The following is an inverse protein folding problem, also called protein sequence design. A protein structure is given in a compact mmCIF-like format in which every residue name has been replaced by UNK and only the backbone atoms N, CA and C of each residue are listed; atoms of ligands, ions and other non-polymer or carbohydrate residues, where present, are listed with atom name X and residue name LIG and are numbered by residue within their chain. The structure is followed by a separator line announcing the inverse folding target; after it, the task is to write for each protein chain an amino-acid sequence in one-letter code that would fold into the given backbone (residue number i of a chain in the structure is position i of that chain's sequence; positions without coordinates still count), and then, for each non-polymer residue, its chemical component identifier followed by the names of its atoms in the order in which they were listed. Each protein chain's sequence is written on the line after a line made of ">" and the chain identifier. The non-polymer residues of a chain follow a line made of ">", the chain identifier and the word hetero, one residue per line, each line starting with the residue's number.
data_IF_475334068511
#
_entry.id   IF_475334068511
#
_cell.length_a   1.000
_cell.length_b   1.000
_cell.length_c   1.000
_cell.angle_alpha   90.00
_cell.angle_beta   90.00
_cell.angle_gamma   90.00
#
_symmetry.space_group_name_H-M   'P 1'
#
loop_
_entity.id
_entity.type
_entity.pdbx_description
1 polymer ?
#
# COMPACT_ATOMS: atom_id res chain seq x y z
N UNK A 1 -0.70 8.59 3.14
CA UNK A 1 -1.69 7.50 2.91
C UNK A 1 -2.09 6.27 3.67
N UNK A 2 -1.11 5.61 4.65
CA UNK A 2 -1.73 4.56 5.23
C UNK A 2 -2.71 4.48 6.42
N UNK A 3 -2.66 5.65 7.13
CA UNK A 3 -3.84 5.89 7.76
C UNK A 3 -5.22 6.56 7.17
N UNK A 4 -5.47 6.82 5.87
CA UNK A 4 -6.37 7.41 5.13
C UNK A 4 -6.81 5.80 4.21
N UNK A 5 -5.83 5.04 4.44
CA UNK A 5 -6.56 3.62 3.63
C UNK A 5 -6.74 2.84 5.01
N UNK A 6 -6.40 3.02 6.15
CA UNK A 6 -7.25 2.16 6.96
C UNK A 6 -8.49 2.75 7.14
N UNK A 7 -8.64 4.17 7.24
CA UNK A 7 -10.09 4.66 7.72
C UNK A 7 -10.84 4.56 6.42
N UNK A 8 -10.28 4.32 5.22
CA UNK A 8 -11.51 3.69 4.31
C UNK A 8 -12.03 2.42 4.82
N UNK A 9 -10.80 1.77 4.64
CA UNK A 9 -11.32 0.40 4.62
C UNK A 9 -12.09 -0.14 6.17
N UNK A 10 -12.01 1.00 7.32
CA UNK A 10 -13.19 0.89 8.00
C UNK A 10 -14.45 0.99 8.01
N UNK A 11 -14.90 2.46 7.25
CA UNK A 11 -15.62 3.36 6.76
C UNK A 11 -16.21 2.58 5.62
N UNK A 12 -15.71 2.22 4.49
CA UNK A 12 -16.71 2.15 3.48
C UNK A 12 -15.94 0.69 2.87
N UNK A 13 -15.02 0.07 4.02
CA UNK A 13 -15.48 -1.32 2.63
C UNK A 13 -15.73 -2.44 4.26
N UNK A 14 -16.11 -1.63 5.50
CA UNK A 14 -17.00 -2.60 6.72
C UNK A 14 -15.96 -3.78 7.35
N UNK A 15 -14.24 -2.85 7.04
CA UNK A 15 -13.58 -3.82 7.66
C UNK A 15 -13.22 -3.15 9.20
N UNK A 16 -13.91 -3.26 10.17
CA UNK A 16 -14.14 -2.54 11.16
C UNK A 16 -12.95 -2.59 12.25
N UNK A 17 -11.89 -3.57 11.64
CA UNK A 17 -10.76 -3.98 12.79
C UNK A 17 -9.51 -3.91 11.74
N UNK A 18 -9.59 -2.84 10.87
CA UNK A 18 -8.83 -2.35 9.61
C UNK A 18 -7.52 -1.63 10.97
N UNK A 19 -6.20 -2.44 10.45
CA UNK A 19 -5.06 -1.86 11.12
C UNK A 19 -3.65 -1.77 10.23
N UNK A 20 -2.70 -1.26 11.00
CA UNK A 20 -1.67 -1.56 10.94
C UNK A 20 -0.84 -3.04 11.59
N UNK A 21 -0.05 -3.47 10.95
CA UNK A 21 0.60 -5.03 11.65
C UNK A 21 1.43 -3.97 13.02
N UNK A 22 2.00 -3.28 12.41
CA UNK A 22 3.02 -1.94 13.50
C UNK A 22 2.56 -1.84 14.78
N UNK A 23 0.93 -1.98 14.88
CA UNK A 23 0.54 -1.73 15.95
C UNK A 23 -0.06 -2.68 16.87
N UNK A 24 0.81 -3.63 16.80
CA UNK A 24 0.76 -5.65 16.99
C UNK A 24 -0.56 -6.01 16.66
N UNK A 25 -0.84 -6.77 17.37
CA UNK A 25 -1.62 -8.40 17.00
C UNK A 25 -2.84 -8.57 16.98
N UNK A 26 -3.63 -7.03 16.80
CA UNK A 26 -5.23 -6.84 17.32
C UNK A 26 -5.78 -6.33 16.01
N UNK A 27 -6.77 -7.40 15.16
CA UNK A 27 -6.83 -6.86 14.11
C UNK A 27 -6.78 -7.36 12.83
N UNK A 28 -7.63 -6.80 11.55
CA UNK A 28 -7.33 -7.19 10.11
C UNK A 28 -5.78 -6.08 9.21
N UNK A 29 -4.88 -6.64 9.48
CA UNK A 29 -3.67 -5.98 8.59
C UNK A 29 -4.06 -5.83 7.40
N UNK A 30 -4.49 -4.09 7.35
CA UNK A 30 -4.65 -3.70 5.81
C UNK A 30 -2.98 -3.09 5.39
N UNK A 31 -1.76 -2.68 6.44
CA UNK A 31 -0.99 -2.49 6.27
C UNK A 31 0.25 -3.00 6.83
N UNK A 32 1.30 -3.72 6.18
CA UNK A 32 2.04 -4.25 7.39
C UNK A 32 3.48 -4.88 6.28
N UNK A 33 4.67 -5.47 6.64
CA UNK A 33 5.81 -5.84 6.20
C UNK A 33 5.18 -6.52 4.80
N UNK A 34 6.33 -6.32 3.77
CA UNK A 34 6.45 -6.75 2.51
C UNK A 34 6.12 -8.14 2.31
N UNK A 35 7.25 -8.57 3.56
CA UNK A 35 6.98 -10.03 3.97
C UNK A 35 6.27 -10.99 4.28
N UNK A 36 4.62 -10.09 4.74
CA UNK A 36 3.28 -10.78 5.48
C UNK A 36 2.55 -10.88 3.95
N UNK A 37 2.82 -10.71 3.61
CA UNK A 37 1.66 -10.29 1.88
C UNK A 37 2.58 -11.70 0.90
N UNK A 38 3.29 -12.06 0.64
CA UNK A 38 4.11 -12.55 -0.03
C UNK A 38 4.85 -14.38 -0.50
N UNK A 39 3.57 -15.04 -0.45
CA UNK A 39 3.83 -16.60 -0.39
C UNK A 39 2.62 -17.22 -1.00
N UNK A 40 2.03 -17.45 -2.18
CA UNK A 40 1.07 -17.87 -2.97
C UNK A 40 -0.51 -17.76 -1.90
N UNK A 41 -1.06 -16.69 -1.83
CA UNK A 41 -2.08 -16.14 -1.31
C UNK A 41 -2.46 -16.47 0.95
N UNK A 42 -1.20 -17.18 0.89
CA UNK A 42 -1.34 -17.13 2.79
C UNK A 42 -0.56 -16.44 3.21
N UNK A 43 -0.64 -15.78 4.07
CA UNK A 43 0.07 -14.80 5.07
C UNK A 43 1.84 -15.60 5.73
N UNK A 44 2.59 -14.78 5.25
CA UNK A 44 3.85 -15.94 6.25
C UNK A 44 4.08 -14.44 6.93
N UNK A 45 3.89 -14.56 8.12
CA UNK A 45 4.61 -14.38 9.19
C UNK A 45 6.49 -13.87 8.42
N UNK A 46 6.80 -12.68 8.35
CA UNK A 46 8.19 -12.39 8.24
C UNK A 46 8.60 -12.59 9.74
N UNK A 47 10.34 -13.40 9.69
CA UNK A 47 10.67 -13.50 11.30
C UNK A 47 11.14 -11.89 11.65
N UNK A 48 11.31 -11.74 13.37
CA UNK A 48 11.73 -10.17 13.36
C UNK A 48 13.01 -10.09 12.83
N UNK A 49 13.84 -10.64 12.27
CA UNK A 49 14.96 -11.05 12.05
C UNK A 49 15.68 -10.44 10.28
N UNK A 50 14.01 -10.37 9.17
CA UNK A 50 13.79 -9.71 8.28
C UNK A 50 13.76 -8.29 8.39
N UNK A 51 13.59 -7.62 9.36
CA UNK A 51 13.24 -6.35 9.48
C UNK A 51 14.03 -5.36 8.75
N UNK A 52 15.34 -5.44 8.46
CA UNK A 52 16.09 -4.24 7.76
C UNK A 52 16.20 -4.52 6.11
N UNK A 53 15.51 -5.73 5.37
CA UNK A 53 14.93 -5.98 3.94
C UNK A 53 14.30 -5.11 3.89
N UNK A 54 12.91 -4.44 4.15
CA UNK A 54 11.91 -4.13 4.50
C UNK A 54 11.43 -2.61 3.84
N UNK A 55 12.75 -1.54 4.77
CA UNK A 55 12.99 -0.54 4.77
C UNK A 55 13.09 0.56 3.71
N UNK A 56 12.01 1.13 3.36
CA UNK A 56 12.50 1.54 2.27
C UNK A 56 12.97 3.25 2.13
N UNK A 57 13.90 3.69 1.63
CA UNK A 57 14.80 4.66 2.58
C UNK A 57 15.04 5.17 1.09
N UNK A 58 14.67 6.79 0.62
CA UNK A 58 14.97 7.25 -0.52
C UNK A 58 14.22 7.44 -1.57
N UNK A 59 14.61 7.78 -3.31
CA UNK A 59 13.95 7.70 -3.90
C UNK A 59 13.76 6.28 -4.73
N UNK A 60 12.35 5.95 -5.13
CA UNK A 60 11.90 5.07 -5.38
C UNK A 60 10.84 5.14 -6.93
N UNK A 61 10.71 4.71 -7.67
CA UNK A 61 9.81 4.98 -9.01
C UNK A 61 8.72 4.53 -8.85
N UNK A 62 7.32 5.69 -9.36
CA UNK A 62 5.99 5.40 -9.29
C UNK A 62 5.40 5.43 -10.57
N UNK A 63 5.27 4.21 -10.97
CA UNK A 63 3.94 4.26 -12.19
C UNK A 63 2.81 4.73 -11.85
N UNK A 64 2.98 5.63 -12.83
CA UNK A 64 0.98 7.04 -12.73
C UNK A 64 0.36 6.07 -13.80
N UNK A 65 -1.08 5.95 -13.22
CA UNK A 65 -2.14 5.13 -13.99
C UNK A 65 -2.27 6.31 -14.85
N UNK A 66 -2.77 5.75 -16.08
CA UNK A 66 -3.32 6.23 -17.53
C UNK A 66 -4.85 7.46 -16.68
N UNK A 67 -4.83 8.65 -17.04
CA UNK A 67 -6.34 9.19 -16.86
C UNK A 67 -6.50 9.74 -14.78
N UNK A 68 -5.45 9.27 -14.67
CA UNK A 68 -5.79 9.69 -13.39
C UNK A 68 -5.27 11.08 -13.02
N UNK A 69 -5.73 12.10 -11.76
CA UNK A 69 -5.32 13.11 -11.26
C UNK A 69 -3.92 13.47 -10.81
N UNK A 70 -3.35 12.71 -10.56
CA UNK A 70 -1.87 12.52 -10.29
C UNK A 70 -1.19 12.09 -11.75
N UNK A 71 -1.50 12.00 -13.00
CA UNK A 71 -0.68 12.06 -13.81
C UNK A 71 -0.93 13.13 -14.35
N UNK A 72 -2.17 13.64 -13.98
CA UNK A 72 -2.34 15.03 -14.77
C UNK A 72 -1.28 15.85 -14.26
N UNK A 73 -1.00 16.10 -13.41
CA UNK A 73 -0.35 17.21 -12.48
C UNK A 73 1.08 16.84 -12.63
N UNK A 74 1.57 15.58 -12.56
CA UNK A 74 3.04 15.85 -12.58
C UNK A 74 3.42 15.55 -14.26
N UNK A 75 2.21 15.47 -14.98
CA UNK A 75 2.76 15.31 -17.00
C UNK A 75 3.32 14.08 -16.99
N UNK A 76 3.75 13.37 -16.03
CA UNK A 76 4.70 12.20 -16.51
C UNK A 76 3.88 10.94 -16.69
N UNK A 77 4.37 9.69 -16.92
CA UNK A 77 4.43 8.13 -16.66
C UNK A 77 5.05 7.21 -15.63
N UNK A 78 6.18 8.31 -14.99
CA UNK A 78 6.80 7.98 -13.69
C UNK A 78 7.27 9.02 -13.81
N UNK A 79 7.40 9.07 -12.22
CA UNK A 79 7.83 9.88 -11.21
C UNK A 79 8.37 9.55 -10.25
N UNK A 80 9.35 10.13 -9.34
CA UNK A 80 10.15 9.25 -8.19
C UNK A 80 9.54 10.16 -6.87
N UNK A 81 9.61 9.53 -5.97
CA UNK A 81 8.90 10.19 -4.54
C UNK A 81 10.25 9.32 -3.72
N UNK A 82 10.12 10.39 -2.52
CA UNK A 82 11.22 9.77 -1.08
C UNK A 82 10.21 9.08 -0.26
N UNK A 83 10.62 8.00 -0.05
CA UNK A 83 9.82 7.03 0.75
C UNK A 83 11.01 6.93 1.75
N UNK A 84 10.45 6.98 3.44
CA UNK A 84 10.80 6.66 4.52
C UNK A 84 9.92 5.88 5.50
N UNK A 85 9.75 4.34 5.37
CA UNK A 85 8.74 3.62 5.73
C UNK A 85 9.10 2.28 5.41
N UNK A 86 8.60 1.25 6.66
CA UNK A 86 8.72 0.19 6.57
C UNK A 86 7.71 -0.80 5.73
N UNK A 87 6.72 0.21 6.62
CA UNK A 87 5.42 -0.47 6.23
C UNK A 87 4.31 -0.35 4.84
N UNK A 88 4.30 -1.31 4.36
CA UNK A 88 3.58 -0.82 2.95
C UNK A 88 1.99 -1.69 2.94
N UNK A 89 1.15 -1.18 1.95
CA UNK A 89 -0.17 -1.65 2.12
C UNK A 89 -0.28 -2.68 1.69
N UNK A 90 -1.37 -3.37 2.22
CA UNK A 90 -1.60 -4.52 1.15
C UNK A 90 -2.20 -4.64 -0.04
N UNK A 91 -1.47 -5.00 -0.86
CA UNK A 91 -2.10 -5.36 -2.60
C UNK A 91 -3.38 -6.48 -2.41
N UNK A 92 -3.56 -7.19 -1.74
CA UNK A 92 -4.11 -8.07 -2.35
C UNK A 92 -5.73 -7.19 -1.44
N UNK A 93 -5.91 -6.23 -1.29
CA UNK A 93 -7.32 -5.53 -1.12
C UNK A 93 -7.32 -4.77 -2.22
N UNK A 94 -6.55 -4.68 -2.92
CA UNK A 94 -6.96 -3.20 -4.28
C UNK A 94 -8.06 -3.23 -4.66
N UNK A 95 -8.13 -4.43 -5.53
CA UNK A 95 -9.59 -4.49 -5.68
C UNK A 95 -10.53 -4.45 -4.97
N UNK A 96 -10.50 -4.25 -4.00
CA UNK A 96 -12.28 -4.00 -3.08
C UNK A 96 -11.95 -2.40 -3.04
N UNK A 97 -10.81 -2.28 -2.24
CA UNK A 97 -10.67 -0.68 -2.72
C UNK A 97 -11.51 0.51 -3.47
N UNK A 98 -10.80 -0.54 -4.82
CA UNK A 98 -11.26 0.02 -6.18
C UNK A 98 -12.31 0.38 -6.66
N UNK A 99 -13.10 -0.95 -6.54
CA UNK A 99 -15.01 -1.12 -6.31
C UNK A 99 -15.48 -0.35 -5.25
N UNK A 100 -15.12 0.38 -4.48
CA UNK A 100 -15.62 1.26 -3.65
C UNK A 100 -14.99 2.57 -3.72
N UNK A 101 -13.97 2.56 -4.76
CA UNK A 101 -14.05 4.54 -4.75
C UNK A 101 -12.86 4.86 -5.15
N UNK A 102 -11.80 3.99 -4.45
CA UNK A 102 -10.79 4.67 -4.17
C UNK A 102 -9.16 4.11 -4.77
N UNK A 103 -8.76 5.09 -5.76
CA UNK A 103 -8.54 4.87 -7.03
C UNK A 103 -6.80 4.65 -6.53
N UNK A 104 -5.81 3.61 -6.84
CA UNK A 104 -4.46 3.38 -6.38
C UNK A 104 -4.04 4.00 -8.24
N UNK A 105 -3.10 5.40 -7.74
CA UNK A 105 -2.84 6.16 -8.98
C UNK A 105 -1.64 6.12 -9.21
N UNK A 106 -1.13 5.28 -8.34
CA UNK A 106 0.43 5.25 -8.59
C UNK A 106 0.78 3.89 -7.83
N UNK A 107 1.81 2.99 -8.94
CA UNK A 107 2.44 1.58 -8.13
C UNK A 107 3.32 1.85 -8.20
N UNK A 108 4.33 0.97 -7.84
CA UNK A 108 6.37 0.33 -7.87
C UNK A 108 5.84 0.03 -9.42
N UNK A 109 7.12 0.10 -9.80
CA UNK A 109 7.20 -0.81 -11.26
C UNK A 109 7.07 -1.94 -11.56
N UNK A 110 6.97 -2.73 -10.64
CA UNK A 110 6.22 -4.24 -10.85
C UNK A 110 4.93 -4.20 -10.32
N UNK A 111 4.31 -3.27 -10.02
CA UNK A 111 2.99 -2.82 -9.88
C UNK A 111 2.59 -3.79 -7.89
N UNK A 112 3.72 -4.08 -7.40
CA UNK A 112 3.43 -5.00 -6.03
C UNK A 112 2.66 -3.80 -5.11
N UNK A 113 3.53 -2.70 -5.31
CA UNK A 113 3.22 -1.59 -3.65
C UNK A 113 2.84 -0.34 -4.27
N UNK A 114 1.66 -0.16 -3.51
CA UNK A 114 0.73 1.16 -3.96
C UNK A 114 1.53 2.68 -3.44
N UNK A 115 1.70 3.43 -4.00
CA UNK A 115 2.70 4.31 -3.91
C UNK A 115 1.41 5.99 -4.02
N UNK A 116 0.30 5.97 -4.44
CA UNK A 116 -0.20 7.02 -4.74
C UNK A 116 -1.77 6.67 -4.32
N UNK A 117 -2.58 7.77 -3.79
CA UNK A 117 -3.90 7.28 -4.15
C UNK A 117 -4.92 8.51 -4.65
N UNK A 118 -5.90 8.12 -5.07
CA UNK A 118 -6.91 9.26 -5.27
C UNK A 118 -8.54 9.19 -4.74
N UNK A 119 -9.48 9.83 -4.24
CA UNK A 119 -10.19 9.77 -4.13
C UNK A 119 -11.67 10.36 -5.00
#
# INVERSE_FOLDING_TARGET
>A
MQMAIIEFARNKLNIKKATSSEFGKGGTPIIGLISEWNKNGKMIKGTDKDLGGTMRLGLYDAKLKENSLVKKIYKSKIIQERHRHRYEVNINYKQQFEENGMIFSGLSPDNKLPEIIEL
#
